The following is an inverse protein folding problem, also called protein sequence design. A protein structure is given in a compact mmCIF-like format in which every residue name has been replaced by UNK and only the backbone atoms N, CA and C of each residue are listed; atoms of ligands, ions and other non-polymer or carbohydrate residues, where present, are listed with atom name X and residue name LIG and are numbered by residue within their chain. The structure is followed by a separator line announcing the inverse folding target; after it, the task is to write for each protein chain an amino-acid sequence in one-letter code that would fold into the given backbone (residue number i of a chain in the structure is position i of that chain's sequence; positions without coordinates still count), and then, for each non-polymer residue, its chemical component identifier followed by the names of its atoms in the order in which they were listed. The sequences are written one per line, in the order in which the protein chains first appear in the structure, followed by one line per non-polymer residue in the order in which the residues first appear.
data_IF_734073534420
#
_entry.id   IF_734073534420
#
_cell.length_a   1.000
_cell.length_b   1.000
_cell.length_c   1.000
_cell.angle_alpha   90.00
_cell.angle_beta   90.00
_cell.angle_gamma   90.00
#
_symmetry.space_group_name_H-M   'P 1'
#
loop_
_entity.id
_entity.type
_entity.pdbx_description
1 polymer ?
#
# COMPACT_ATOMS: atom_id res chain seq x y z
N UNK A 1 27.56 -1.52 -7.85
CA UNK A 1 26.78 -2.06 -7.34
C UNK A 1 25.79 -3.07 -7.48
N UNK A 2 26.15 -4.38 -7.34
CA UNK A 2 25.42 -4.86 -7.47
C UNK A 2 23.68 -4.85 -6.61
N UNK A 3 22.80 -4.44 -7.06
CA UNK A 3 21.42 -3.71 -5.70
C UNK A 3 21.46 -5.53 -5.60
N UNK A 4 21.48 -6.01 -4.33
CA UNK A 4 21.15 -7.25 -3.86
C UNK A 4 19.21 -7.11 -4.26
N UNK A 5 18.72 -8.16 -5.04
CA UNK A 5 17.19 -8.44 -4.53
C UNK A 5 16.89 -9.52 -4.33
N UNK A 6 16.06 -9.50 -2.71
CA UNK A 6 16.53 -10.91 -2.29
C UNK A 6 15.15 -11.45 -3.06
N UNK A 7 14.86 -12.58 -3.25
CA UNK A 7 13.93 -13.41 -4.06
C UNK A 7 12.59 -13.23 -3.25
N UNK A 8 11.19 -12.70 -4.10
CA UNK A 8 10.50 -12.79 -3.23
C UNK A 8 9.63 -14.17 -3.37
N UNK A 9 9.63 -14.33 -2.13
CA UNK A 9 8.71 -15.90 -2.12
C UNK A 9 7.98 -15.83 -1.49
N UNK A 10 6.61 -16.19 -1.79
CA UNK A 10 5.22 -16.20 -1.04
C UNK A 10 4.66 -17.49 -0.79
N UNK A 11 4.12 -17.20 0.20
CA UNK A 11 3.47 -18.51 0.86
C UNK A 11 2.26 -18.52 0.65
N UNK A 12 1.27 -19.71 0.23
CA UNK A 12 0.39 -20.07 0.14
C UNK A 12 -0.75 -19.65 1.43
N UNK A 13 -2.10 -18.99 1.50
CA UNK A 13 -2.89 -18.95 2.69
C UNK A 13 -2.10 -17.42 3.35
N UNK A 14 -1.39 -17.40 3.52
CA UNK A 14 -0.69 -16.27 4.01
C UNK A 14 -0.98 -14.59 3.71
N UNK A 15 -1.13 -14.04 5.16
CA UNK A 15 -1.07 -12.66 5.02
C UNK A 15 0.05 -11.71 5.26
N UNK A 16 0.06 -10.58 4.27
CA UNK A 16 1.12 -9.63 3.91
C UNK A 16 1.18 -8.34 4.38
N UNK A 17 2.29 -7.61 4.74
CA UNK A 17 2.28 -6.13 4.51
C UNK A 17 3.32 -5.87 3.43
N UNK A 18 2.68 -4.74 2.83
CA UNK A 18 3.70 -4.46 1.70
C UNK A 18 3.80 -3.01 1.37
N UNK A 19 4.67 -2.97 0.89
CA UNK A 19 5.42 -0.90 0.87
C UNK A 19 6.05 -1.10 -0.44
N UNK A 20 5.26 -0.22 -1.32
CA UNK A 20 5.81 0.16 -2.39
C UNK A 20 6.00 1.69 -2.86
N UNK A 21 7.37 2.31 -3.26
CA UNK A 21 7.98 3.10 -3.42
C UNK A 21 8.03 3.69 -5.01
N UNK A 22 7.38 4.79 -5.62
CA UNK A 22 8.07 5.06 -6.62
C UNK A 22 9.27 5.54 -7.02
N UNK A 23 9.54 5.65 -7.94
CA UNK A 23 11.19 5.47 -8.28
C UNK A 23 11.52 6.60 -7.74
N UNK A 24 12.77 6.77 -7.22
CA UNK A 24 13.47 8.47 -6.35
C UNK A 24 12.86 8.80 -5.15
N UNK A 25 11.64 8.46 -5.02
CA UNK A 25 10.36 9.13 -4.08
C UNK A 25 9.75 9.83 -4.86
N UNK A 26 9.68 10.03 -6.23
CA UNK A 26 9.03 11.20 -6.28
C UNK A 26 7.52 10.89 -6.48
N UNK A 27 6.84 12.39 -5.80
CA UNK A 27 5.34 12.34 -5.77
C UNK A 27 5.15 12.25 -7.59
N UNK A 28 4.93 10.87 -8.12
CA UNK A 28 4.38 11.25 -9.58
C UNK A 28 2.70 10.82 -9.67
N UNK A 29 1.81 10.46 -8.40
CA UNK A 29 0.53 10.17 -8.11
C UNK A 29 0.31 11.56 -7.43
N UNK A 30 0.17 12.91 -7.83
CA UNK A 30 -0.09 14.19 -7.23
C UNK A 30 -1.35 15.09 -7.82
N UNK A 31 -1.74 13.85 -8.58
CA UNK A 31 -3.21 14.32 -8.73
C UNK A 31 -4.36 13.74 -7.66
N UNK A 32 -5.67 14.41 -7.74
CA UNK A 32 -6.65 13.37 -7.43
C UNK A 32 -7.46 12.34 -8.49
N UNK A 33 -7.36 13.08 -9.60
CA UNK A 33 -7.71 11.90 -11.06
C UNK A 33 -6.43 10.48 -11.01
N UNK A 34 -5.16 10.99 -10.31
CA UNK A 34 -3.95 9.72 -10.86
C UNK A 34 -4.41 8.70 -9.52
N UNK A 35 -4.52 9.76 -8.47
CA UNK A 35 -4.79 8.45 -7.05
C UNK A 35 -6.22 7.79 -7.67
N UNK A 36 -6.69 8.27 -7.95
CA UNK A 36 -8.43 7.60 -8.33
C UNK A 36 -8.17 6.74 -9.00
N UNK A 37 -7.49 6.68 -10.16
CA UNK A 37 -7.27 5.65 -11.18
C UNK A 37 -6.02 4.82 -10.77
N UNK A 38 -5.25 5.06 -9.76
CA UNK A 38 -3.97 4.12 -9.01
C UNK A 38 -4.77 2.83 -8.04
N UNK A 39 -5.56 3.68 -7.34
CA UNK A 39 -7.42 3.04 -6.20
C UNK A 39 -7.82 2.37 -6.88
N UNK A 40 -8.45 2.53 -8.63
CA UNK A 40 -9.35 1.98 -9.22
C UNK A 40 -8.82 0.66 -9.91
N UNK A 41 -7.33 0.82 -10.03
CA UNK A 41 -6.33 -0.02 -10.85
C UNK A 41 -6.14 -1.18 -9.51
N UNK A 42 -5.75 -0.92 -8.39
CA UNK A 42 -5.23 -1.77 -7.21
C UNK A 42 -6.93 -2.79 -6.69
N UNK A 43 -8.30 -1.95 -6.83
CA UNK A 43 -9.05 -2.81 -6.60
C UNK A 43 -9.50 -3.59 -7.46
N UNK A 44 -9.48 -3.27 -9.10
CA UNK A 44 -10.04 -4.24 -10.32
C UNK A 44 -8.68 -5.72 -10.34
N UNK A 45 -7.43 -5.23 -10.27
CA UNK A 45 -6.41 -6.19 -10.28
C UNK A 45 -6.25 -7.14 -8.73
N UNK A 46 -6.70 -6.55 -7.68
CA UNK A 46 -7.06 -7.52 -6.69
C UNK A 46 -8.13 -8.66 -6.76
N UNK A 47 -9.21 -8.39 -7.43
CA UNK A 47 -10.42 -9.02 -7.60
C UNK A 47 -10.02 -10.11 -8.72
N UNK A 48 -9.20 -9.88 -9.49
CA UNK A 48 -8.45 -10.20 -10.56
C UNK A 48 -7.80 -11.83 -10.47
N UNK A 49 -6.90 -11.24 -9.14
CA UNK A 49 -6.13 -12.11 -8.76
C UNK A 49 -6.08 -13.16 -7.19
N UNK A 50 -7.31 -12.90 -7.14
CA UNK A 50 -8.25 -13.30 -5.61
C UNK A 50 -7.19 -13.21 -4.66
N UNK A 51 -6.76 -11.42 -4.45
CA UNK A 51 -6.00 -10.79 -3.63
C UNK A 51 -6.76 -10.45 -2.68
N UNK A 52 -6.88 -10.31 -1.70
CA UNK A 52 -7.98 -9.89 -0.27
C UNK A 52 -7.45 -8.63 0.27
N UNK A 53 -7.83 -7.78 0.02
CA UNK A 53 -7.02 -6.18 0.78
C UNK A 53 -8.23 -6.31 2.18
N UNK A 54 -7.03 -6.00 3.06
CA UNK A 54 -7.55 -5.73 4.52
C UNK A 54 -7.60 -3.85 4.52
N UNK A 55 -6.49 -3.62 4.19
CA UNK A 55 -6.36 -2.38 4.01
C UNK A 55 -5.32 -1.99 3.22
N UNK A 56 -5.50 -0.72 3.30
CA UNK A 56 -4.16 -0.08 2.24
C UNK A 56 -4.65 1.49 2.24
N UNK A 57 -3.43 1.96 2.05
CA UNK A 57 -3.44 3.54 1.96
C UNK A 57 -2.47 4.01 0.64
N UNK A 58 -2.83 5.02 -0.46
CA UNK A 58 -2.21 5.04 -1.63
C UNK A 58 -1.90 6.62 -1.49
N UNK A 59 -0.29 7.20 -1.50
CA UNK A 59 0.22 8.71 -1.57
C UNK A 59 0.97 8.96 -2.67
N UNK A 60 1.19 10.30 -2.64
CA UNK A 60 1.75 10.36 -4.15
C UNK A 60 3.39 9.86 -4.58
N UNK A 61 3.83 9.34 -3.73
CA UNK A 61 4.93 8.51 -4.06
C UNK A 61 5.59 6.99 -3.69
N UNK A 62 4.29 6.54 -2.82
CA UNK A 62 4.32 5.03 -2.30
C UNK A 62 3.00 4.82 -1.86
N UNK A 63 2.74 3.50 -1.40
CA UNK A 63 1.57 3.07 -1.12
C UNK A 63 2.02 1.99 -0.11
N UNK A 64 1.04 1.40 0.90
CA UNK A 64 1.02 0.32 1.53
C UNK A 64 -0.07 -0.31 1.57
N UNK A 65 0.22 -2.09 1.61
CA UNK A 65 -1.05 -3.03 1.86
C UNK A 65 -0.94 -3.61 2.69
N UNK A 66 -2.21 -4.04 3.53
CA UNK A 66 -2.28 -5.21 4.02
C UNK A 66 -3.00 -6.49 3.50
N UNK A 67 -2.90 -7.67 2.87
CA UNK A 67 -3.40 -7.79 1.92
C UNK A 67 -3.13 -9.65 2.73
N UNK A 68 -3.85 -10.70 1.92
CA UNK A 68 -4.29 -12.03 1.81
C UNK A 68 -3.94 -12.24 0.41
N UNK A 69 -3.29 -13.99 0.24
CA UNK A 69 -3.02 -14.09 -0.58
C UNK A 69 -3.45 -15.88 -0.65
N UNK A 70 -4.72 -16.54 -1.70
CA UNK A 70 -4.94 -17.94 -1.30
C UNK A 70 -3.52 -18.82 -1.83
N UNK A 71 -2.87 -18.21 -3.14
CA UNK A 71 -1.40 -18.82 -3.54
C UNK A 71 -0.32 -17.79 -3.77
N UNK A 72 0.81 -17.90 -3.31
CA UNK A 72 1.47 -16.98 -3.28
C UNK A 72 2.10 -16.73 -4.67
N UNK A 73 1.81 -17.74 -5.62
CA UNK A 73 1.96 -17.05 -7.61
C UNK A 73 1.04 -15.95 -7.89
N UNK A 74 0.13 -15.69 -7.43
CA UNK A 74 -0.99 -15.07 -7.63
C UNK A 74 -0.46 -13.61 -7.08
N UNK A 75 0.47 -13.52 -6.02
CA UNK A 75 0.64 -12.58 -5.50
C UNK A 75 1.50 -11.53 -6.69
N UNK A 76 2.24 -12.33 -7.16
CA UNK A 76 3.63 -12.32 -8.29
C UNK A 76 2.66 -11.55 -9.60
N UNK A 77 1.91 -12.15 -9.99
CA UNK A 77 0.86 -11.87 -11.08
C UNK A 77 0.63 -10.39 -10.91
N UNK A 78 -0.08 -10.28 -10.01
CA UNK A 78 -0.81 -8.78 -9.58
C UNK A 78 0.21 -7.75 -9.04
N UNK A 79 1.61 -7.99 -8.20
CA UNK A 79 2.47 -7.13 -8.17
C UNK A 79 3.03 -6.97 -9.99
N UNK A 80 3.15 -7.38 -10.29
CA UNK A 80 3.52 -7.20 -12.14
C UNK A 80 2.40 -6.81 -13.07
N UNK A 81 1.33 -7.18 -12.30
CA UNK A 81 0.10 -6.42 -13.35
C UNK A 81 -0.20 -5.12 -12.30
N UNK A 82 -0.17 -5.11 -11.51
CA UNK A 82 -0.35 -3.53 -10.90
C UNK A 82 0.81 -2.73 -11.47
N UNK A 83 1.66 -3.01 -11.31
CA UNK A 83 2.84 -1.92 -11.45
C UNK A 83 3.07 -2.29 -12.98
N UNK A 84 2.84 -2.82 -13.72
CA UNK A 84 2.66 -2.33 -15.51
C UNK A 84 1.77 -1.51 -15.38
N UNK A 85 0.53 -1.86 -15.22
CA UNK A 85 -0.79 -1.12 -15.77
C UNK A 85 -0.74 0.34 -15.01
N UNK A 86 -0.16 0.42 -13.89
CA UNK A 86 -0.39 1.92 -13.28
C UNK A 86 0.91 2.65 -14.06
N UNK A 87 1.97 2.11 -14.39
CA UNK A 87 3.07 3.09 -15.19
C UNK A 87 2.44 3.31 -16.63
N UNK A 88 2.16 2.18 -16.94
CA UNK A 88 1.96 2.47 -18.41
C UNK A 88 0.93 3.68 -18.64
N UNK A 89 -0.19 3.36 -17.24
CA UNK A 89 -1.42 4.48 -17.52
C UNK A 89 -0.45 6.00 -17.42
N UNK A 90 0.04 6.15 -16.56
CA UNK A 90 1.13 7.56 -16.10
C UNK A 90 2.12 8.00 -16.97
N UNK A 91 2.25 7.36 -17.51
CA UNK A 91 3.66 7.53 -18.65
C UNK A 91 3.05 7.98 -20.16
N UNK A 92 2.03 7.56 -19.78
CA UNK A 92 0.82 7.87 -21.28
C UNK A 92 0.30 9.02 -21.32
N UNK A 93 -0.72 9.60 -19.83
CA UNK A 93 -0.81 10.73 -19.63
C UNK A 93 0.07 11.74 -19.61
N UNK A 94 1.21 11.31 -19.29
CA UNK A 94 2.19 12.83 -19.65
C UNK A 94 2.84 12.76 -20.72
N UNK A 95 2.45 12.26 -21.55
CA UNK A 95 3.30 11.97 -22.47
C UNK A 95 4.82 11.48 -22.60
N UNK A 96 5.39 10.68 -21.21
CA UNK A 96 6.78 10.43 -21.27
C UNK A 96 7.16 8.87 -21.28
N UNK A 97 8.22 8.74 -22.50
CA UNK A 97 8.25 7.50 -22.60
C UNK A 97 9.14 6.64 -21.89
N UNK A 98 9.74 5.18 -21.53
CA UNK A 98 10.43 5.05 -20.55
C UNK A 98 10.70 5.45 -19.20
N UNK A 99 9.81 5.84 -19.09
CA UNK A 99 10.22 6.28 -17.58
C UNK A 99 9.91 5.18 -16.44
N UNK A 100 10.62 4.79 -15.68
CA UNK A 100 10.43 4.10 -14.43
C UNK A 100 9.57 4.82 -13.10
N UNK A 101 8.21 4.33 -12.93
CA UNK A 101 7.67 4.70 -12.03
C UNK A 101 7.71 4.51 -10.78
N UNK A 102 7.64 2.63 -10.96
CA UNK A 102 7.68 1.97 -9.49
C UNK A 102 9.49 1.77 -9.47
N UNK A 103 10.65 1.67 -8.20
CA UNK A 103 10.99 1.30 -7.70
C UNK A 103 11.06 -0.48 -7.11
N UNK A 104 11.84 -0.40 -6.18
CA UNK A 104 11.26 -1.96 -5.72
C UNK A 104 10.32 -2.07 -4.45
N UNK A 105 9.38 -3.33 -3.82
CA UNK A 105 8.33 -3.23 -3.02
C UNK A 105 9.27 -4.07 -2.49
N UNK A 106 8.91 -3.73 -0.98
CA UNK A 106 9.26 -4.99 0.47
C UNK A 106 7.83 -5.40 0.79
N UNK A 107 7.85 -6.90 1.10
CA UNK A 107 7.24 -8.00 2.05
C UNK A 107 7.30 -8.28 3.31
N UNK A 108 6.93 -8.19 3.89
CA UNK A 108 6.27 -9.09 5.24
C UNK A 108 4.81 -9.60 5.58
N UNK A 109 5.69 -10.95 5.54
CA UNK A 109 4.56 -11.92 6.17
C UNK A 109 4.47 -12.05 7.51
N UNK A 110 2.73 -11.97 7.49
CA UNK A 110 2.08 -11.17 8.84
C UNK A 110 1.96 -12.68 9.87
N UNK A 111 2.73 -13.13 11.03
CA UNK A 111 2.45 -14.26 11.29
C UNK A 111 1.67 -14.10 12.86
N UNK A 112 0.92 -13.36 13.47
CA UNK A 112 0.26 -13.18 14.66
C UNK A 112 -0.46 -12.01 14.17
N UNK A 113 -1.75 -12.25 14.84
CA UNK A 113 -2.81 -10.91 14.90
C UNK A 113 -2.43 -9.28 15.65
N UNK A 114 -1.43 -9.48 16.39
CA UNK A 114 -0.88 -8.58 17.18
C UNK A 114 0.06 -7.43 15.61
N UNK A 115 0.59 -8.01 15.24
CA UNK A 115 1.29 -7.49 13.94
C UNK A 115 0.35 -7.16 13.18
N UNK A 116 -0.46 -7.92 12.53
CA UNK A 116 -1.67 -7.25 11.74
C UNK A 116 -2.15 -6.21 12.01
N UNK A 117 -3.20 -5.85 13.32
CA UNK A 117 -3.39 -4.90 13.95
C UNK A 117 -2.57 -3.77 13.95
N UNK A 118 -1.13 -3.77 14.30
CA UNK A 118 -0.64 -2.87 14.27
C UNK A 118 -0.20 -2.02 12.85
N UNK A 119 -0.23 -3.33 11.85
CA UNK A 119 0.27 -2.57 10.48
C UNK A 119 -1.44 -1.95 10.26
N UNK A 120 -2.64 -2.90 10.51
CA UNK A 120 -3.57 -2.01 10.13
C UNK A 120 -3.73 -0.63 10.31
N UNK A 121 -3.16 0.11 11.70
CA UNK A 121 -3.78 1.17 12.14
C UNK A 121 -2.42 2.22 11.59
N UNK A 122 -1.38 1.38 10.97
CA UNK A 122 0.06 2.00 10.58
C UNK A 122 -0.35 2.45 9.02
N UNK A 123 -1.03 1.58 8.16
CA UNK A 123 -1.69 2.31 7.06
C UNK A 123 -2.67 3.27 6.78
N UNK A 124 -3.21 3.28 8.15
CA UNK A 124 -4.61 3.94 8.17
C UNK A 124 -3.88 5.81 8.86
N UNK A 125 -3.07 5.96 9.84
CA UNK A 125 -2.28 6.90 9.78
C UNK A 125 -1.74 7.35 9.13
N UNK A 126 -1.20 6.85 7.70
CA UNK A 126 0.17 7.13 6.80
C UNK A 126 -0.46 8.38 6.67
N UNK A 127 -1.26 8.70 5.60
CA UNK A 127 -1.69 9.98 5.30
C UNK A 127 -1.71 11.46 6.16
N UNK A 128 -1.56 11.28 7.45
CA UNK A 128 -1.65 12.03 8.56
C UNK A 128 -0.21 11.82 8.91
N UNK A 129 0.66 11.21 9.12
CA UNK A 129 2.06 10.72 9.47
C UNK A 129 2.43 11.37 8.29
N UNK A 130 2.50 11.81 7.33
CA UNK A 130 3.11 12.28 6.15
C UNK A 130 2.70 14.00 5.83
N UNK A 131 2.00 14.22 6.71
CA UNK A 131 1.48 15.62 6.60
C UNK A 131 0.34 15.88 5.02
N UNK A 132 -0.62 14.63 4.52
CA UNK A 132 -1.08 14.93 3.63
C UNK A 132 -2.76 14.99 3.75
N UNK A 133 -2.89 15.19 5.28
CA UNK A 133 -4.10 14.92 5.53
C UNK A 133 -4.10 15.86 7.49
N UNK A 134 -4.81 16.64 8.10
CA UNK A 134 -5.05 16.26 9.69
C UNK A 134 -5.79 15.15 10.31
N UNK A 135 -6.82 14.65 9.03
CA UNK A 135 -7.45 13.66 10.00
C UNK A 135 -7.34 12.66 9.05
N UNK A 136 -7.49 11.53 9.62
CA UNK A 136 -7.68 10.18 8.59
C UNK A 136 -8.63 10.22 7.72
N UNK A 137 -9.76 10.37 8.42
CA UNK A 137 -11.45 10.30 7.85
C UNK A 137 -11.16 10.84 6.81
N UNK A 138 -10.31 12.07 6.16
CA UNK A 138 -10.43 13.03 5.59
C UNK A 138 -9.23 12.76 3.69
N UNK A 139 -8.64 11.88 4.00
CA UNK A 139 -8.14 11.08 3.06
C UNK A 139 -9.00 9.77 2.57
N UNK A 140 -9.14 10.37 1.07
CA UNK A 140 -10.05 9.51 -0.04
C UNK A 140 -9.15 8.26 -0.30
N UNK A 141 -7.96 8.14 -0.48
CA UNK A 141 -7.14 7.28 -0.84
C UNK A 141 -6.11 6.09 0.02
N UNK A 142 -7.44 5.79 1.30
CA UNK A 142 -7.28 5.12 2.59
C UNK A 142 -8.28 3.90 2.27
N UNK A 143 -8.47 2.69 2.83
CA UNK A 143 -10.04 1.90 3.69
C UNK A 143 -10.16 2.65 4.92
N UNK A 144 -9.48 3.79 5.25
CA UNK A 144 -9.58 4.60 6.76
C UNK A 144 -11.47 4.21 6.97
N UNK A 145 -11.67 5.24 5.83
CA UNK A 145 -13.10 5.49 5.93
C UNK A 145 -14.63 4.58 5.86
N UNK A 146 -14.14 3.57 5.09
CA UNK A 146 -14.84 2.80 4.67
C UNK A 146 -14.79 1.50 6.06
N UNK A 147 -13.90 1.50 7.15
CA UNK A 147 -13.79 0.92 8.41
C UNK A 147 -14.59 1.59 9.55
N UNK A 148 -14.62 3.12 9.08
CA UNK A 148 -15.42 4.44 9.99
C UNK A 148 -16.78 3.99 9.66
N UNK A 149 -17.38 3.99 8.41
CA UNK A 149 -18.70 3.90 8.34
C UNK A 149 -19.50 2.56 8.48
N UNK A 150 -18.47 1.41 8.12
CA UNK A 150 -19.35 0.44 8.81
C UNK A 150 -18.78 -0.19 10.10
N UNK A 151 -17.69 0.53 11.02
CA UNK A 151 -18.13 -0.40 12.63
C UNK A 151 -18.22 0.63 13.47
N UNK A 152 -17.75 1.82 12.67
CA UNK A 152 -18.18 3.57 13.90
C UNK A 152 -16.92 3.98 14.31
N UNK A 153 -16.90 5.35 15.09
CA UNK A 153 -15.55 5.95 15.45
C UNK A 153 -15.32 4.88 16.69
N UNK A 154 -15.89 4.48 17.73
CA UNK A 154 -15.61 3.33 18.39
C UNK A 154 -14.50 2.69 18.17
N UNK A 155 -15.11 2.08 17.63
CA UNK A 155 -14.43 0.74 17.08
C UNK A 155 -13.00 0.84 16.86
N UNK A 156 -13.04 2.04 15.74
CA UNK A 156 -11.77 2.78 15.12
C UNK A 156 -10.86 2.81 16.57
N UNK A 157 -11.35 3.83 17.40
CA UNK A 157 -10.16 4.34 18.41
C UNK A 157 -10.18 2.94 19.59
N UNK A 158 -11.10 1.88 19.80
CA UNK A 158 -10.46 0.81 20.28
C UNK A 158 -9.49 -0.31 19.87
N UNK A 159 -9.34 -0.15 18.35
CA UNK A 159 -8.19 -0.58 17.46
C UNK A 159 -6.68 0.00 17.72
N UNK A 160 -7.01 1.24 17.66
CA UNK A 160 -5.44 2.24 17.73
C UNK A 160 -5.24 2.23 19.50
N UNK A 161 -6.06 2.28 20.15
CA UNK A 161 -6.08 2.19 21.79
C UNK A 161 -5.18 0.68 22.27
N UNK A 162 -5.61 -0.64 21.11
CA UNK A 162 -5.11 -1.93 21.80
C UNK A 162 -3.96 -2.56 21.23
N UNK A 163 -4.18 -1.88 19.75
CA UNK A 163 -2.72 -2.32 19.17
C UNK A 163 -2.02 -0.70 18.24
N UNK A 164 -1.54 -0.20 19.70
CA UNK A 164 -0.79 1.07 19.54
C UNK A 164 0.26 1.22 18.38
N UNK A 165 0.22 1.96 17.09
CA UNK A 165 1.38 2.17 16.00
C UNK A 165 2.78 1.67 16.94
N UNK A 166 3.20 1.08 16.66
CA UNK A 166 4.99 0.54 16.84
C UNK A 166 5.42 1.77 15.79
N UNK A 167 6.44 2.70 15.92
CA UNK A 167 6.96 3.61 14.77
C UNK A 167 7.95 2.82 14.20
N UNK A 168 7.74 2.21 13.14
CA UNK A 168 8.63 1.63 12.10
C UNK A 168 9.38 2.25 11.63
N UNK A 169 10.47 3.33 11.88
CA UNK A 169 11.23 3.50 11.71
C UNK A 169 11.97 3.09 10.89
N UNK A 170 12.41 1.16 11.18
CA UNK A 170 12.66 0.60 10.27
C UNK A 170 13.00 0.92 8.45
N UNK A 171 13.83 0.26 8.05
CA UNK A 171 14.80 0.54 6.62
C UNK A 171 13.48 0.89 5.52
N UNK A 172 12.37 -0.05 5.98
CA UNK A 172 11.17 0.11 4.96
C UNK A 172 10.05 1.33 4.91
N UNK A 173 10.54 2.50 5.97
CA UNK A 173 9.49 3.72 5.90
C UNK A 173 11.10 4.96 5.89
N UNK A 174 12.18 4.68 5.74
CA UNK A 174 13.67 5.29 5.25
C UNK A 174 13.50 5.48 3.92
N UNK A 175 12.02 6.27 3.12
CA UNK A 175 12.50 6.70 1.99
C UNK A 175 12.50 8.18 2.31
N UNK A 176 13.54 8.60 3.13
CA UNK A 176 15.02 10.08 2.89
C UNK A 176 15.85 9.63 1.89
N UNK A 177 15.98 10.70 1.58
CA UNK A 177 17.33 11.08 0.09
C UNK A 177 18.11 10.03 -0.57
#
# INVERSE_FOLDING_TARGET
MTIHRPPHVYLDDMRYFITAGTFRKKCLWNTKAKLQRLSFLLCEISGRYNVNLYAWVILPNHYHLLLKTLRGEDLVKFFRKLHSDSASYLNRLEDVRSRQVWYQYWDRCIRNEKDFWVRFNYIHQNAVKHGWTEKMEDYEFSTYKEYLDKNGPEWMADCFRRCPIIDFTTEEDNFQE
#
